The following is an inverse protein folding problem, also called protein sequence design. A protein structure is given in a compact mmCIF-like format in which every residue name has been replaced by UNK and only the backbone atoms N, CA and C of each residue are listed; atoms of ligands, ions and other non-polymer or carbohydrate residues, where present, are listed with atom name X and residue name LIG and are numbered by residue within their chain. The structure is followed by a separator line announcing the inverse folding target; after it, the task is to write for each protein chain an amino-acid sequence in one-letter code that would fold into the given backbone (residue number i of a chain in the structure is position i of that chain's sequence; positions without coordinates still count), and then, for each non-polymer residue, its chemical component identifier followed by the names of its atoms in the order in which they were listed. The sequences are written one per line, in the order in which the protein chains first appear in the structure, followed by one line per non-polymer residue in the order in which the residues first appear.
data_IF_866581045360
#
_entry.id   IF_866581045360
#
_cell.length_a   1.000
_cell.length_b   1.000
_cell.length_c   1.000
_cell.angle_alpha   90.00
_cell.angle_beta   90.00
_cell.angle_gamma   90.00
#
_symmetry.space_group_name_H-M   'P 1'
#
loop_
_entity.id
_entity.type
_entity.pdbx_description
1 polymer ?
#
# COMPACT_ATOMS: atom_id res chain seq x y z
N UNK A 1 34.65 -36.16 -5.21
CA UNK A 1 33.91 -36.34 -4.23
C UNK A 1 33.49 -37.60 -4.38
N UNK A 2 33.18 -38.64 -3.85
CA UNK A 2 32.29 -40.11 -3.74
C UNK A 2 31.45 -39.54 -2.73
N UNK A 3 30.39 -40.08 -3.45
CA UNK A 3 28.64 -39.62 -3.47
C UNK A 3 28.22 -41.36 -2.13
N UNK A 4 28.04 -41.19 -0.68
CA UNK A 4 27.64 -41.94 0.09
C UNK A 4 26.41 -41.92 0.27
N UNK A 5 25.52 -43.12 -0.38
CA UNK A 5 24.39 -43.43 0.36
C UNK A 5 24.24 -43.46 1.73
N UNK A 6 23.72 -43.14 2.86
CA UNK A 6 23.85 -42.68 3.97
C UNK A 6 22.04 -42.79 4.42
N UNK A 7 21.96 -44.17 5.16
CA UNK A 7 20.69 -45.00 5.29
C UNK A 7 20.25 -43.99 6.99
N UNK A 8 18.93 -42.96 6.73
CA UNK A 8 18.27 -42.50 7.55
C UNK A 8 17.74 -43.29 8.65
N UNK A 9 17.92 -43.36 10.38
CA UNK A 9 17.20 -44.16 11.28
C UNK A 9 16.30 -43.64 12.06
N UNK A 10 15.29 -43.16 12.94
CA UNK A 10 14.39 -42.88 13.53
C UNK A 10 15.46 -42.79 14.76
N UNK A 11 15.53 -41.40 15.44
CA UNK A 11 15.90 -41.21 16.62
C UNK A 11 15.59 -42.19 17.94
N UNK A 12 14.15 -42.16 17.99
CA UNK A 12 13.69 -43.47 19.23
C UNK A 12 14.08 -44.71 18.81
N UNK A 13 14.18 -45.47 17.70
CA UNK A 13 14.92 -46.65 17.26
C UNK A 13 16.89 -46.11 17.83
N UNK A 14 17.52 -45.02 17.56
CA UNK A 14 18.38 -45.42 17.48
C UNK A 14 19.00 -45.04 19.48
N UNK A 15 18.47 -44.57 19.37
CA UNK A 15 18.31 -43.76 21.30
C UNK A 15 17.98 -45.58 21.95
N UNK A 16 17.14 -46.05 21.51
CA UNK A 16 16.44 -47.43 22.06
C UNK A 16 17.34 -48.14 22.16
N UNK A 17 18.03 -48.57 21.16
CA UNK A 17 19.51 -49.58 20.85
C UNK A 17 20.53 -49.32 21.71
N UNK A 18 21.07 -47.57 21.82
CA UNK A 18 22.32 -46.85 22.31
C UNK A 18 21.66 -47.69 24.34
N UNK A 19 20.59 -47.91 24.71
CA UNK A 19 20.51 -47.63 26.07
C UNK A 19 20.31 -49.25 26.39
N UNK A 20 20.40 -50.39 25.42
CA UNK A 20 20.74 -51.91 25.33
C UNK A 20 21.35 -52.73 25.12
N UNK A 21 23.13 -51.69 24.83
CA UNK A 21 23.96 -51.96 24.59
C UNK A 21 25.15 -51.56 26.15
N UNK A 22 25.45 -52.66 26.38
CA UNK A 22 26.76 -52.72 27.61
C UNK A 22 27.78 -52.66 26.61
N UNK A 23 28.15 -51.60 25.72
CA UNK A 23 29.88 -52.18 25.49
C UNK A 23 30.46 -50.59 25.62
N UNK A 24 31.64 -50.41 26.21
CA UNK A 24 32.71 -48.74 25.79
C UNK A 24 32.17 -48.58 24.58
N UNK A 25 31.71 -48.70 23.89
CA UNK A 25 31.61 -48.19 22.29
C UNK A 25 30.00 -47.40 22.64
N UNK A 26 29.48 -48.01 23.79
CA UNK A 26 27.60 -48.05 23.57
C UNK A 26 27.93 -46.92 24.94
N UNK A 27 28.49 -46.87 25.56
CA UNK A 27 28.99 -45.58 26.39
C UNK A 27 28.90 -44.32 25.96
N UNK A 28 30.46 -44.58 24.85
CA UNK A 28 30.29 -43.08 23.98
C UNK A 28 29.28 -42.50 23.41
N UNK A 29 28.87 -43.95 22.91
CA UNK A 29 27.46 -43.45 22.22
C UNK A 29 26.41 -42.56 22.85
N UNK A 30 26.24 -42.82 23.87
CA UNK A 30 25.33 -42.03 24.64
C UNK A 30 25.61 -40.45 25.31
N UNK A 31 26.98 -40.50 25.65
CA UNK A 31 27.56 -39.49 25.66
C UNK A 31 27.02 -38.55 24.51
N UNK A 32 27.90 -39.05 23.29
CA UNK A 32 27.56 -37.90 22.00
C UNK A 32 26.16 -37.81 22.14
N UNK A 33 25.19 -38.42 22.22
CA UNK A 33 23.57 -38.82 21.90
C UNK A 33 22.85 -37.34 22.65
N UNK A 34 22.95 -37.90 23.65
CA UNK A 34 22.55 -36.66 25.02
C UNK A 34 23.60 -35.45 24.46
N UNK A 35 24.43 -34.89 24.39
CA UNK A 35 25.53 -34.24 23.74
C UNK A 35 24.49 -32.76 23.03
N UNK A 36 24.52 -34.02 21.64
CA UNK A 36 23.51 -33.49 20.57
C UNK A 36 22.31 -33.42 20.61
N UNK A 37 21.53 -34.07 21.68
CA UNK A 37 19.95 -33.96 21.80
C UNK A 37 19.84 -32.58 22.98
N UNK A 38 21.05 -32.40 23.84
CA UNK A 38 20.93 -30.80 24.81
C UNK A 38 21.00 -29.74 23.84
N UNK A 39 21.80 -29.95 23.28
CA UNK A 39 21.94 -28.97 21.78
C UNK A 39 20.98 -28.61 20.92
N UNK A 40 20.41 -29.34 20.61
CA UNK A 40 19.22 -29.43 19.80
C UNK A 40 17.83 -28.72 20.58
N UNK A 41 18.15 -29.02 22.01
CA UNK A 41 16.46 -28.59 22.74
C UNK A 41 17.12 -27.08 22.90
N UNK A 42 18.26 -26.42 23.33
CA UNK A 42 18.64 -25.63 23.61
C UNK A 42 18.39 -24.33 22.71
N UNK A 43 18.31 -24.74 20.91
CA UNK A 43 18.60 -24.22 19.71
C UNK A 43 17.30 -24.12 19.87
N UNK A 44 16.38 -24.79 19.87
CA UNK A 44 15.04 -25.26 19.58
C UNK A 44 13.97 -24.13 20.06
N UNK A 45 14.32 -23.87 21.75
CA UNK A 45 13.89 -23.10 22.42
C UNK A 45 14.11 -21.95 22.36
N UNK A 46 15.65 -21.60 22.01
CA UNK A 46 16.25 -20.22 21.75
C UNK A 46 15.47 -19.82 20.38
N UNK A 47 14.94 -20.50 19.24
CA UNK A 47 14.17 -20.70 18.45
C UNK A 47 12.67 -20.33 18.48
N UNK A 48 12.51 -20.97 19.21
CA UNK A 48 11.12 -20.84 19.71
C UNK A 48 10.47 -19.32 19.99
N UNK A 49 11.13 -18.64 21.15
CA UNK A 49 11.08 -17.98 21.88
C UNK A 49 11.47 -16.77 21.12
N UNK A 50 12.14 -16.54 19.98
CA UNK A 50 12.33 -15.90 19.25
C UNK A 50 11.24 -15.71 17.80
N UNK A 51 10.75 -16.70 17.74
CA UNK A 51 9.46 -16.98 16.75
C UNK A 51 8.24 -16.06 17.82
N UNK A 52 7.91 -16.74 18.80
CA UNK A 52 6.54 -16.17 19.83
C UNK A 52 6.98 -14.81 19.59
N UNK A 53 8.25 -14.08 19.97
CA UNK A 53 8.38 -12.67 20.07
C UNK A 53 7.51 -11.89 18.38
N UNK A 54 8.53 -12.21 17.24
CA UNK A 54 7.87 -12.10 16.28
C UNK A 54 6.52 -11.66 15.85
N UNK A 55 6.26 -12.97 16.69
CA UNK A 55 4.63 -13.27 15.75
C UNK A 55 3.84 -12.11 16.41
N UNK A 56 4.29 -11.94 18.08
CA UNK A 56 3.93 -11.08 19.11
C UNK A 56 3.84 -9.48 18.55
N UNK A 57 5.11 -9.31 18.33
CA UNK A 57 5.55 -7.76 17.37
C UNK A 57 4.71 -7.57 15.66
N UNK A 58 4.51 -8.42 14.91
CA UNK A 58 3.87 -8.33 13.78
C UNK A 58 2.37 -8.40 14.26
N UNK A 59 2.05 -9.12 15.38
CA UNK A 59 0.25 -8.16 16.01
C UNK A 59 0.13 -7.42 16.40
N UNK A 60 1.11 -6.85 17.37
CA UNK A 60 1.34 -5.28 18.01
C UNK A 60 1.22 -4.38 16.17
N UNK A 61 2.17 -4.58 15.55
CA UNK A 61 2.30 -3.57 14.24
C UNK A 61 1.01 -3.73 13.41
N UNK A 62 0.55 -4.72 13.42
CA UNK A 62 -1.32 -5.19 12.46
C UNK A 62 -2.25 -4.18 13.26
N UNK A 63 -1.91 -4.25 14.71
CA UNK A 63 -3.08 -3.69 15.30
C UNK A 63 -2.83 -1.99 15.02
N UNK A 64 -1.82 -1.19 15.01
CA UNK A 64 -1.11 -0.20 14.86
C UNK A 64 -1.44 0.58 13.43
N UNK A 65 -1.71 -0.66 12.60
CA UNK A 65 -1.57 -0.52 10.68
C UNK A 65 -3.16 -0.24 11.42
N UNK A 66 -4.08 -1.03 11.60
CA UNK A 66 -5.24 -1.10 11.65
C UNK A 66 -6.03 0.48 12.50
N UNK A 67 -5.43 0.50 13.57
CA UNK A 67 -5.29 1.49 14.58
C UNK A 67 -5.04 3.19 13.44
N UNK A 68 -3.84 3.41 12.57
CA UNK A 68 -3.50 4.14 11.69
C UNK A 68 -4.67 4.45 10.53
N UNK A 69 -5.15 3.65 9.71
CA UNK A 69 -5.92 3.42 8.96
C UNK A 69 -7.21 3.84 9.74
N UNK A 70 -7.58 3.56 10.63
CA UNK A 70 -9.26 4.01 11.45
C UNK A 70 -8.70 5.61 11.88
N UNK A 71 -7.73 5.83 12.15
CA UNK A 71 -7.28 7.86 12.22
C UNK A 71 -7.22 8.50 10.66
N UNK A 72 -6.67 7.40 9.91
CA UNK A 72 -6.84 8.37 8.54
C UNK A 72 -7.85 7.98 7.91
N UNK A 73 -8.69 6.74 8.02
CA UNK A 73 -10.44 7.24 7.54
C UNK A 73 -10.73 8.24 8.87
N UNK A 74 -10.17 9.13 9.95
CA UNK A 74 -11.56 9.72 10.54
C UNK A 74 -10.50 11.34 10.54
N UNK A 75 -9.51 11.54 10.09
CA UNK A 75 -9.15 12.83 9.36
C UNK A 75 -8.90 13.01 8.00
N UNK A 76 -9.22 11.87 7.14
CA UNK A 76 -9.82 11.88 5.85
C UNK A 76 -10.86 13.04 6.33
N UNK A 77 -11.02 14.70 5.17
CA UNK A 77 -11.68 14.79 5.61
C UNK A 77 -13.25 14.17 4.93
N UNK A 78 -14.07 13.65 5.32
CA UNK A 78 -15.74 13.59 4.48
C UNK A 78 -15.14 14.29 3.13
N UNK A 79 -15.90 13.52 1.55
CA UNK A 79 -15.64 14.45 0.79
C UNK A 79 -16.48 15.50 0.80
N UNK A 80 -15.51 16.74 0.48
CA UNK A 80 -15.84 18.04 0.96
C UNK A 80 -14.71 18.26 -0.11
N UNK A 81 -14.27 18.02 -1.08
CA UNK A 81 -13.20 18.49 -1.95
C UNK A 81 -12.05 19.36 -1.30
N UNK A 82 -11.84 19.36 -0.35
CA UNK A 82 -10.53 19.80 0.45
C UNK A 82 -9.29 18.86 0.50
N UNK A 83 -8.50 19.38 -0.46
CA UNK A 83 -7.00 18.80 -0.66
C UNK A 83 -6.10 19.93 -0.07
N UNK A 84 -4.72 19.10 0.59
CA UNK A 84 -3.47 19.57 1.06
C UNK A 84 -2.62 19.81 0.12
N UNK A 85 -1.20 20.56 0.44
CA UNK A 85 -0.30 20.27 -0.37
C UNK A 85 0.36 19.22 -0.34
N UNK A 86 0.53 18.73 -1.76
CA UNK A 86 1.06 17.58 -2.74
C UNK A 86 -0.74 16.76 -2.96
N UNK A 87 -1.54 16.40 -2.91
CA UNK A 87 -2.48 15.79 -3.23
C UNK A 87 -3.14 16.38 -4.59
N UNK A 88 -2.11 16.99 -5.46
CA UNK A 88 -2.63 17.82 -6.35
C UNK A 88 -3.17 16.64 -7.28
N UNK A 89 -3.07 15.12 -7.55
CA UNK A 89 -3.41 13.91 -8.28
C UNK A 89 -5.04 13.40 -7.87
N UNK A 90 -5.13 13.32 -6.65
CA UNK A 90 -6.13 13.50 -5.73
C UNK A 90 -7.40 14.16 -6.22
N UNK A 91 -6.83 15.58 -5.84
CA UNK A 91 -7.95 16.59 -6.52
C UNK A 91 -8.19 16.84 -8.20
N UNK A 92 -6.81 16.79 -8.51
CA UNK A 92 -7.41 16.62 -10.54
C UNK A 92 -8.36 15.44 -10.66
N UNK A 93 -8.19 14.11 -10.53
CA UNK A 93 -9.32 13.03 -10.15
C UNK A 93 -10.47 12.92 -9.75
N UNK A 94 -10.59 13.79 -8.48
CA UNK A 94 -11.97 14.41 -8.27
C UNK A 94 -12.47 15.50 -9.09
N UNK A 95 -11.89 16.68 -9.18
CA UNK A 95 -12.85 17.78 -10.20
C UNK A 95 -12.81 17.05 -11.47
N UNK A 96 -12.08 15.89 -12.45
CA UNK A 96 -12.30 15.70 -13.96
C UNK A 96 -13.48 14.19 -13.12
N UNK A 97 -13.68 13.75 -11.81
CA UNK A 97 -14.61 13.13 -11.84
C UNK A 97 -16.01 13.83 -12.31
N UNK A 98 -16.24 14.77 -11.41
CA UNK A 98 -17.50 16.09 -11.31
C UNK A 98 -17.84 16.35 -13.14
N UNK A 99 -16.94 16.43 -13.68
CA UNK A 99 -17.16 17.19 -14.36
C UNK A 99 -17.43 16.32 -15.79
N UNK A 100 -17.11 14.91 -15.95
CA UNK A 100 -17.64 13.74 -16.46
C UNK A 100 -18.90 13.62 -16.32
N UNK A 101 -19.43 13.25 -14.51
CA UNK A 101 -20.57 12.94 -14.37
C UNK A 101 -21.47 14.23 -14.35
N UNK A 102 -20.91 15.62 -14.89
CA UNK A 102 -22.54 16.45 -14.96
C UNK A 102 -23.10 16.20 -15.83
N UNK A 103 -24.53 16.48 -15.67
CA UNK A 103 -25.43 16.45 -17.15
C UNK A 103 -26.26 17.73 -17.48
N UNK A 104 -25.79 19.01 -16.90
CA UNK A 104 -26.61 19.68 -17.68
C UNK A 104 -26.05 21.18 -17.82
N UNK A 105 -25.26 21.41 -16.27
CA UNK A 105 -24.23 22.91 -16.70
C UNK A 105 -22.97 22.72 -15.48
N UNK A 106 -22.66 23.10 -15.94
CA UNK A 106 -20.53 23.49 -14.94
C UNK A 106 -20.71 24.97 -14.63
N UNK A 107 -20.59 25.96 -13.40
CA UNK A 107 -20.62 27.15 -13.27
C UNK A 107 -19.05 26.92 -12.62
N UNK A 108 -18.06 27.47 -12.83
CA UNK A 108 -16.36 28.18 -12.35
C UNK A 108 -16.72 29.37 -12.08
N UNK A 109 -16.24 29.32 -10.60
CA UNK A 109 -15.77 30.98 -10.16
C UNK A 109 -14.76 30.97 -9.45
N UNK A 110 -13.76 31.63 -10.38
CA UNK A 110 -12.21 31.38 -9.89
C UNK A 110 -11.51 32.60 -10.84
N UNK A 111 -10.86 33.48 -10.06
CA UNK A 111 -9.72 34.44 -10.07
C UNK A 111 -8.47 33.80 -10.78
N UNK A 112 -8.03 32.35 -11.01
CA UNK A 112 -6.97 32.01 -11.08
C UNK A 112 -7.45 31.13 -12.34
N UNK A 113 -7.68 31.14 -13.46
CA UNK A 113 -7.87 30.18 -15.02
C UNK A 113 -6.58 30.39 -15.39
N UNK A 114 -5.77 29.07 -16.00
CA UNK A 114 -5.14 29.38 -16.72
C UNK A 114 -5.26 28.19 -18.19
N UNK A 115 -4.49 27.62 -18.62
CA UNK A 115 -4.67 26.81 -20.00
C UNK A 115 -5.40 25.40 -19.26
N UNK A 116 -4.58 25.04 -17.83
CA UNK A 116 -4.83 23.25 -17.34
C UNK A 116 -6.23 22.80 -16.89
N UNK A 117 -6.55 24.33 -16.73
CA UNK A 117 -8.52 24.26 -16.23
C UNK A 117 -9.64 24.44 -17.43
N UNK A 118 -8.90 24.81 -18.85
CA UNK A 118 -9.57 24.88 -19.58
C UNK A 118 -9.32 23.71 -20.04
N UNK A 119 -8.41 22.93 -20.20
CA UNK A 119 -8.30 21.29 -20.61
C UNK A 119 -8.98 20.95 -19.84
N UNK A 120 -8.79 20.52 -18.91
CA UNK A 120 -10.23 19.85 -17.65
C UNK A 120 -11.30 19.78 -18.07
N UNK A 121 -12.19 20.89 -18.74
CA UNK A 121 -13.67 21.16 -19.65
C UNK A 121 -13.67 20.13 -20.34
N UNK A 122 -12.29 19.68 -21.38
CA UNK A 122 -12.52 18.87 -22.51
C UNK A 122 -13.32 17.76 -22.40
N UNK A 123 -12.71 17.11 -21.14
CA UNK A 123 -13.27 15.73 -20.62
C UNK A 123 -14.93 15.51 -20.18
N UNK A 124 -16.12 16.90 -20.71
CA UNK A 124 -16.95 16.92 -20.53
C UNK A 124 -17.95 16.80 -21.04
N UNK A 125 -19.36 15.87 -21.00
CA UNK A 125 -20.30 15.47 -22.29
C UNK A 125 -20.42 16.89 -22.79
N UNK A 126 -20.62 16.55 -24.51
CA UNK A 126 -20.67 17.73 -25.17
C UNK A 126 -21.87 18.55 -24.93
N UNK A 127 -23.43 18.08 -24.27
CA UNK A 127 -24.72 19.01 -24.17
C UNK A 127 -24.17 19.51 -22.93
N UNK A 128 -22.98 19.15 -21.92
CA UNK A 128 -23.18 20.40 -20.69
C UNK A 128 -22.42 21.94 -21.19
N UNK A 129 -23.27 22.80 -20.51
CA UNK A 129 -23.15 24.64 -20.44
C UNK A 129 -22.39 24.35 -19.58
N UNK A 130 -20.85 25.43 -19.76
CA UNK A 130 -19.94 25.30 -18.94
C UNK A 130 -20.00 27.07 -19.01
N UNK A 131 -20.12 27.94 -18.02
CA UNK A 131 -19.76 29.10 -17.38
C UNK A 131 -18.73 29.60 -16.41
N UNK A 132 -17.82 30.52 -16.13
CA UNK A 132 -16.72 30.63 -16.09
C UNK A 132 -17.07 31.74 -15.78
N UNK A 133 -17.28 32.33 -14.12
CA UNK A 133 -16.76 33.25 -13.56
C UNK A 133 -15.60 34.01 -12.88
N UNK A 134 -14.99 35.48 -13.64
CA UNK A 134 -13.79 35.79 -13.00
C UNK A 134 -13.45 37.47 -13.10
N UNK A 135 -13.37 38.06 -11.69
CA UNK A 135 -13.11 39.24 -11.37
C UNK A 135 -12.43 40.06 -12.45
N UNK A 136 -11.31 39.29 -13.47
CA UNK A 136 -10.72 40.32 -14.31
C UNK A 136 -10.40 38.75 -15.29
N UNK A 137 -10.64 39.72 -16.72
CA UNK A 137 -10.66 39.13 -17.95
C UNK A 137 -9.04 39.60 -18.48
N UNK A 138 -8.12 38.84 -18.23
CA UNK A 138 -6.53 39.37 -18.98
C UNK A 138 -7.05 39.16 -20.67
N UNK A 139 -5.82 39.88 -21.23
CA UNK A 139 -5.87 39.49 -22.37
C UNK A 139 -5.35 38.24 -23.31
N UNK A 140 -4.65 37.37 -22.15
CA UNK A 140 -4.47 36.43 -22.16
C UNK A 140 -5.33 35.39 -22.38
N UNK A 141 -6.06 35.48 -21.10
CA UNK A 141 -7.46 34.61 -20.98
C UNK A 141 -8.33 34.60 -22.09
N UNK A 142 -8.39 36.03 -22.41
CA UNK A 142 -9.55 36.07 -23.56
C UNK A 142 -8.96 35.23 -24.76
N UNK A 143 -7.50 35.18 -25.45
CA UNK A 143 -6.98 35.01 -25.93
C UNK A 143 -7.01 33.01 -26.32
N UNK A 144 -6.93 32.45 -25.05
CA UNK A 144 -6.85 31.18 -24.57
C UNK A 144 -8.23 30.69 -25.03
N UNK A 145 -9.38 31.50 -24.32
CA UNK A 145 -10.46 30.74 -24.54
C UNK A 145 -11.13 30.99 -25.77
N UNK A 146 -10.55 32.31 -27.24
CA UNK A 146 -10.79 32.31 -28.01
C UNK A 146 -9.86 30.99 -29.01
N UNK A 147 -9.00 30.32 -28.36
CA UNK A 147 -8.36 29.27 -29.03
C UNK A 147 -8.92 27.72 -28.58
N UNK A 148 -9.71 27.55 -27.34
CA UNK A 148 -9.94 26.68 -26.56
C UNK A 148 -11.70 26.67 -27.42
N UNK A 149 -12.47 27.48 -27.90
CA UNK A 149 -13.57 27.62 -28.27
C UNK A 149 -13.15 27.21 -30.01
N UNK A 150 -12.08 27.55 -30.90
CA UNK A 150 -11.83 27.34 -31.96
C UNK A 150 -11.67 25.61 -32.41
N UNK A 151 -11.47 24.62 -31.06
CA UNK A 151 -10.64 23.61 -30.97
C UNK A 151 -12.26 22.69 -30.54
N UNK A 152 -12.68 23.16 -29.25
CA UNK A 152 -13.40 22.25 -28.78
C UNK A 152 -14.67 23.09 -28.46
N UNK A 153 -15.54 22.51 -27.59
CA UNK A 153 -17.38 22.77 -27.24
C UNK A 153 -16.97 24.18 -26.28
N UNK A 154 -17.73 24.94 -27.03
CA UNK A 154 -17.77 26.51 -26.74
C UNK A 154 -17.84 26.60 -25.51
N UNK A 155 -16.85 27.31 -24.26
CA UNK A 155 -16.75 27.75 -22.87
C UNK A 155 -17.43 29.52 -23.34
N UNK A 156 -18.39 29.99 -22.03
CA UNK A 156 -18.59 30.94 -21.49
C UNK A 156 -17.90 31.96 -20.84
N UNK A 157 -16.93 33.19 -20.26
CA UNK A 157 -16.25 33.80 -19.89
C UNK A 157 -16.86 35.18 -18.80
N UNK A 158 -17.71 35.34 -17.89
CA UNK A 158 -18.27 36.14 -17.51
C UNK A 158 -18.10 37.21 -16.69
#
# INVERSE_FOLDING_TARGET
GKVYQVEYHNLDMIISIGYRVKSQRGIQFRIWANKVLKEYLLKGYAANQRFEKIEMDVQQLKRKVDEFDFQLKTNLPLNEGIFFDGQIFDAHHFVSSIIKNAKHSIVLIDNYIDESVLILFTKRNPKVEVTIYTATISAQITLDIKRYNAQYQKIEVK
#
